data_IF_263453400664
#
_entry.id   IF_263453400664
#
_cell.length_a   1.000
_cell.length_b   1.000
_cell.length_c   1.000
_cell.angle_alpha   90.00
_cell.angle_beta   90.00
_cell.angle_gamma   90.00
#
_symmetry.space_group_name_H-M   'P 1'
#
loop_
_entity.id
_entity.type
_entity.pdbx_description
1 polymer ?
#
# COMPACT_ATOMS: atom_id res chain seq x y z
N UNK A 1 17.28 33.23 -4.63
CA UNK A 1 18.00 32.61 -5.86
C UNK A 1 17.66 31.37 -6.00
N UNK A 2 16.40 30.95 -6.09
CA UNK A 2 16.13 29.06 -6.19
C UNK A 2 14.45 29.01 -6.30
N UNK A 3 14.25 29.82 -7.70
CA UNK A 3 12.66 29.60 -7.41
C UNK A 3 12.42 29.93 -9.25
N UNK A 4 13.50 29.13 -10.39
CA UNK A 4 13.76 29.87 -11.67
C UNK A 4 13.77 28.43 -12.56
N UNK A 5 13.58 27.20 -11.74
CA UNK A 5 14.01 25.75 -12.37
C UNK A 5 12.13 25.12 -12.72
N UNK A 6 11.69 25.83 -12.27
CA UNK A 6 10.04 25.25 -12.30
C UNK A 6 9.54 25.55 -13.65
N UNK A 7 9.88 26.52 -14.39
CA UNK A 7 9.50 27.03 -15.88
C UNK A 7 10.00 26.35 -17.03
N UNK A 8 11.08 25.77 -17.27
CA UNK A 8 11.75 24.90 -18.12
C UNK A 8 11.71 23.50 -18.64
N UNK A 9 10.72 22.86 -17.89
CA UNK A 9 10.29 21.64 -18.30
C UNK A 9 9.22 21.18 -19.46
N UNK A 10 8.78 22.72 -20.20
CA UNK A 10 7.58 21.72 -21.44
C UNK A 10 8.27 22.03 -22.63
N UNK A 11 9.30 21.80 -22.82
CA UNK A 11 9.70 21.24 -24.41
C UNK A 11 9.67 19.77 -24.44
N UNK A 12 10.09 19.16 -23.46
CA UNK A 12 10.63 17.69 -23.80
C UNK A 12 9.14 16.72 -24.00
N UNK A 13 7.57 17.01 -23.40
CA UNK A 13 6.75 16.35 -23.20
C UNK A 13 5.92 16.78 -24.20
N UNK A 14 6.03 17.58 -25.68
CA UNK A 14 5.27 17.67 -27.16
C UNK A 14 6.07 16.34 -27.25
N UNK A 15 4.88 15.32 -27.43
CA UNK A 15 5.25 13.64 -28.03
C UNK A 15 5.45 12.91 -27.25
N UNK A 16 5.63 12.98 -25.81
CA UNK A 16 5.60 11.99 -24.98
C UNK A 16 4.06 11.07 -25.09
N UNK A 17 4.00 9.81 -25.37
CA UNK A 17 2.88 8.92 -25.13
C UNK A 17 2.33 8.59 -24.00
N UNK A 18 0.99 8.26 -23.50
CA UNK A 18 0.32 8.22 -22.17
C UNK A 18 1.95 6.76 -21.60
N UNK A 19 2.21 5.91 -22.62
CA UNK A 19 2.63 4.62 -22.02
C UNK A 19 3.79 4.98 -21.52
N UNK A 20 4.99 5.95 -22.13
CA UNK A 20 5.96 6.59 -21.86
C UNK A 20 5.89 7.43 -20.17
N UNK A 21 4.50 8.39 -20.77
CA UNK A 21 4.52 9.13 -19.16
C UNK A 21 4.11 8.68 -17.83
N UNK A 22 3.54 7.14 -18.16
CA UNK A 22 3.37 6.32 -16.53
C UNK A 22 4.68 5.30 -16.47
N UNK A 23 4.82 4.88 -17.11
CA UNK A 23 6.97 4.57 -16.78
C UNK A 23 7.79 5.50 -16.65
N UNK A 24 8.01 6.79 -17.05
CA UNK A 24 8.81 7.80 -16.13
C UNK A 24 7.77 8.20 -15.01
N UNK A 25 6.85 8.23 -14.57
CA UNK A 25 6.44 8.33 -13.39
C UNK A 25 6.90 7.38 -12.51
N UNK A 26 6.64 5.85 -12.78
CA UNK A 26 7.27 5.34 -12.34
C UNK A 26 8.84 4.57 -12.01
N UNK A 27 9.45 5.20 -12.80
CA UNK A 27 11.16 5.18 -13.13
C UNK A 27 11.65 6.52 -11.59
N UNK A 28 10.44 7.40 -11.50
CA UNK A 28 10.82 8.40 -10.46
C UNK A 28 10.70 8.13 -9.28
N UNK A 29 9.38 7.00 -9.40
CA UNK A 29 9.72 6.62 -8.13
C UNK A 29 10.41 5.39 -7.06
N UNK A 30 10.73 4.64 -8.57
CA UNK A 30 12.03 4.00 -8.33
C UNK A 30 13.45 4.36 -8.13
N UNK A 31 13.70 5.41 -8.19
CA UNK A 31 14.96 6.16 -8.01
C UNK A 31 15.36 6.16 -6.11
N UNK A 32 16.75 5.94 -6.15
CA UNK A 32 17.18 5.75 -4.68
C UNK A 32 16.94 7.30 -3.91
N UNK A 33 16.82 8.21 -4.85
CA UNK A 33 16.65 9.30 -3.89
C UNK A 33 14.39 10.01 -3.58
N UNK A 34 14.00 9.32 -3.79
CA UNK A 34 12.94 9.47 -3.61
C UNK A 34 11.97 10.60 -2.83
N UNK A 35 12.02 11.30 -4.25
CA UNK A 35 11.30 12.75 -4.00
C UNK A 35 9.89 12.70 -4.90
N UNK A 36 9.35 12.44 -3.20
CA UNK A 36 7.69 12.24 -3.05
C UNK A 36 7.17 12.93 -4.15
N UNK A 37 7.16 14.66 -4.13
CA UNK A 37 6.73 15.69 -4.66
C UNK A 37 6.82 15.44 -6.22
N UNK A 38 8.26 14.99 -6.86
CA UNK A 38 8.74 14.62 -8.32
C UNK A 38 7.94 13.47 -8.84
N UNK A 39 7.56 12.86 -8.06
CA UNK A 39 6.78 11.29 -8.11
C UNK A 39 5.43 11.61 -8.26
N UNK A 40 4.44 12.81 -7.82
CA UNK A 40 3.47 13.21 -7.53
C UNK A 40 3.15 13.50 -9.03
N UNK A 41 4.43 14.65 -9.14
CA UNK A 41 3.99 15.77 -10.20
C UNK A 41 4.02 15.22 -11.65
N UNK A 42 5.02 13.81 -11.58
CA UNK A 42 5.14 12.86 -12.94
C UNK A 42 4.07 12.37 -13.02
N UNK A 43 3.45 11.34 -11.92
CA UNK A 43 2.02 10.83 -12.15
C UNK A 43 0.92 12.10 -12.26
N UNK A 44 0.57 13.17 -12.04
CA UNK A 44 -0.32 13.95 -12.27
C UNK A 44 0.00 14.39 -14.07
N UNK A 45 0.87 14.52 -14.46
CA UNK A 45 1.29 14.75 -15.87
C UNK A 45 1.29 13.26 -16.82
N UNK A 46 1.28 12.18 -16.21
CA UNK A 46 0.80 11.08 -16.99
C UNK A 46 -0.99 10.71 -17.28
N UNK A 47 -1.44 11.25 -15.70
CA UNK A 47 -2.93 11.52 -16.03
C UNK A 47 -3.12 12.18 -17.32
N UNK A 48 -2.87 13.41 -17.41
CA UNK A 48 -3.12 14.48 -18.17
C UNK A 48 -2.60 14.22 -19.80
N UNK A 49 -1.62 13.38 -19.94
CA UNK A 49 -1.05 12.88 -21.01
C UNK A 49 -2.25 12.02 -21.51
N UNK A 50 -2.49 11.22 -20.92
CA UNK A 50 -3.92 9.73 -21.12
C UNK A 50 -5.04 10.52 -21.22
N UNK A 51 -5.30 11.43 -20.51
CA UNK A 51 -6.78 11.76 -20.86
C UNK A 51 -6.53 12.38 -22.07
N UNK A 52 -5.92 12.64 -22.43
CA UNK A 52 -5.47 14.20 -23.30
C UNK A 52 -5.67 13.06 -25.20
N UNK A 53 -4.86 11.87 -25.01
CA UNK A 53 -4.16 10.64 -26.09
C UNK A 53 -5.86 10.06 -26.29
N UNK A 54 -6.44 9.47 -25.22
CA UNK A 54 -7.07 8.00 -24.79
C UNK A 54 -8.57 8.39 -24.35
N UNK A 55 -8.62 9.54 -23.34
CA UNK A 55 -9.73 9.95 -22.91
C UNK A 55 -9.58 9.14 -21.94
N UNK A 56 -11.30 9.52 -20.84
CA UNK A 56 -11.37 8.85 -19.69
C UNK A 56 -11.32 7.38 -19.29
N UNK A 57 -12.04 6.88 -20.27
CA UNK A 57 -12.33 5.66 -19.79
C UNK A 57 -11.52 4.54 -20.23
N UNK A 58 -10.33 4.73 -20.99
CA UNK A 58 -9.42 3.92 -21.17
C UNK A 58 -8.46 3.80 -20.47
N UNK A 59 -8.34 2.02 -20.53
CA UNK A 59 -7.61 1.36 -19.69
C UNK A 59 -5.98 1.95 -19.23
N UNK A 60 -5.52 2.60 -19.85
CA UNK A 60 -4.29 3.26 -19.71
C UNK A 60 -4.55 4.55 -18.71
N UNK A 61 -5.52 5.08 -19.16
CA UNK A 61 -5.70 6.41 -18.11
C UNK A 61 -6.36 6.13 -16.68
N UNK A 62 -6.77 4.65 -16.53
CA UNK A 62 -7.55 4.14 -15.30
C UNK A 62 -6.19 3.75 -14.48
N UNK A 63 -5.13 3.54 -15.19
CA UNK A 63 -3.60 2.84 -14.43
C UNK A 63 -2.58 3.81 -14.00
N UNK A 64 -3.05 4.96 -15.22
CA UNK A 64 -2.62 6.09 -14.86
C UNK A 64 -3.36 7.05 -13.52
N UNK A 65 -4.13 7.08 -13.52
CA UNK A 65 -5.26 7.19 -11.80
C UNK A 65 -4.74 6.46 -10.78
N UNK A 66 -4.76 4.91 -10.96
CA UNK A 66 -4.71 4.23 -9.94
C UNK A 66 -3.10 4.75 -9.37
N UNK A 67 -1.84 4.27 -10.64
CA UNK A 67 -0.43 5.12 -9.49
C UNK A 67 -0.38 6.33 -9.35
N UNK A 68 -1.39 7.36 -10.13
CA UNK A 68 -0.85 9.12 -9.23
C UNK A 68 -1.67 8.57 -7.61
N UNK A 69 -3.06 7.86 -7.39
CA UNK A 69 -3.34 8.05 -6.05
C UNK A 69 -2.27 7.54 -5.38
N UNK A 70 -1.57 6.38 -5.69
CA UNK A 70 -0.39 5.45 -5.21
C UNK A 70 0.79 6.48 -4.99
N UNK A 71 1.26 7.26 -5.59
CA UNK A 71 2.42 8.32 -5.55
C UNK A 71 1.77 9.38 -4.39
N UNK A 72 0.31 9.75 -4.46
CA UNK A 72 0.26 10.87 -3.99
C UNK A 72 -0.13 10.43 -2.29
N UNK A 73 -0.37 9.44 -2.00
CA UNK A 73 -0.44 8.10 -0.65
C UNK A 73 1.36 8.28 0.04
N UNK A 74 2.33 7.66 -1.29
CA UNK A 74 3.30 7.97 -1.27
C UNK A 74 4.17 9.43 -0.47
N UNK A 75 3.62 10.55 -1.16
CA UNK A 75 3.92 12.07 -0.51
C UNK A 75 3.01 12.62 0.33
N UNK A 76 2.36 11.86 1.03
CA UNK A 76 1.81 12.46 2.28
C UNK A 76 0.13 13.00 1.60
N UNK A 77 -0.28 13.24 0.55
CA UNK A 77 -1.01 14.03 0.46
C UNK A 77 -2.45 13.06 0.31
N UNK A 78 -3.34 12.38 1.44
CA UNK A 78 -4.19 11.61 1.09
C UNK A 78 -5.43 12.11 0.78
N UNK A 79 -6.00 13.16 0.65
CA UNK A 79 -7.00 13.93 -0.18
C UNK A 79 -6.96 13.62 -1.64
N UNK A 80 -5.74 14.02 -2.34
CA UNK A 80 -5.37 13.36 -3.72
C UNK A 80 -5.53 12.19 -4.27
N UNK A 81 -4.89 11.77 -3.18
CA UNK A 81 -4.85 10.05 -3.24
C UNK A 81 -6.39 9.93 -3.44
N UNK A 82 -6.92 9.71 -2.47
CA UNK A 82 -8.74 9.33 -2.64
C UNK A 82 -9.33 10.26 -3.60
N UNK A 83 -8.68 11.79 -4.48
CA UNK A 83 -9.63 12.00 -5.67
C UNK A 83 -9.55 11.11 -6.73
N UNK A 84 -8.32 10.84 -7.03
CA UNK A 84 -7.72 9.83 -7.98
C UNK A 84 -8.15 8.41 -7.99
N UNK A 85 -8.32 8.12 -7.16
CA UNK A 85 -8.94 6.37 -6.97
C UNK A 85 -10.36 6.73 -6.85
N UNK A 86 -11.01 7.75 -6.00
CA UNK A 86 -12.69 7.50 -6.64
C UNK A 86 -13.00 8.25 -8.48
N UNK A 87 -11.91 8.23 -8.86
CA UNK A 87 -12.10 8.86 -10.01
C UNK A 87 -12.14 7.53 -10.76
N UNK A 88 -11.24 6.86 -10.85
CA UNK A 88 -10.94 5.86 -11.44
C UNK A 88 -12.11 4.08 -10.79
N UNK A 89 -12.28 4.54 -9.99
CA UNK A 89 -13.82 3.82 -9.12
C UNK A 89 -14.94 3.85 -9.93
N UNK A 90 -15.41 5.39 -9.98
CA UNK A 90 -16.29 5.58 -10.97
C UNK A 90 -16.03 5.54 -12.64
N UNK A 91 -15.06 5.83 -12.95
CA UNK A 91 -15.09 5.15 -14.36
C UNK A 91 -15.64 3.62 -14.66
N UNK A 92 -14.52 2.73 -13.64
CA UNK A 92 -14.59 1.13 -13.83
C UNK A 92 -16.24 1.00 -13.29
N UNK A 93 -16.88 1.58 -12.65
CA UNK A 93 -18.04 0.92 -11.81
C UNK A 93 -18.86 1.11 -13.21
N UNK A 94 -19.04 2.89 -13.96
CA UNK A 94 -20.14 2.49 -15.16
C UNK A 94 -19.78 1.64 -15.95
N UNK A 95 -18.69 1.09 -16.11
CA UNK A 95 -18.54 0.43 -17.57
C UNK A 95 -18.67 -1.52 -17.15
N UNK A 96 -18.53 -1.32 -15.55
CA UNK A 96 -17.99 -2.69 -15.11
C UNK A 96 -19.42 -3.33 -14.12
N UNK A 97 -20.02 -2.48 -13.74
CA UNK A 97 -21.20 -2.73 -12.48
C UNK A 97 -20.02 -2.70 -11.12
N UNK A 98 -20.53 -2.89 -9.80
CA UNK A 98 -20.19 -3.06 -8.27
C UNK A 98 -19.18 -4.07 -8.24
N UNK A 99 -19.13 -5.19 -8.66
CA UNK A 99 -18.75 -6.11 -8.21
C UNK A 99 -17.71 -7.60 -9.74
N UNK A 100 -16.43 -6.35 -10.10
CA UNK A 100 -15.86 -7.21 -11.05
C UNK A 100 -14.18 -6.70 -10.26
N UNK A 101 -13.46 -7.75 -10.69
CA UNK A 101 -11.80 -7.81 -10.24
C UNK A 101 -11.36 -6.61 -10.58
N UNK A 102 -11.41 -5.72 -11.71
CA UNK A 102 -10.67 -4.60 -11.85
C UNK A 102 -10.68 -3.28 -10.33
N UNK A 103 -11.66 -3.68 -10.01
CA UNK A 103 -12.38 -2.90 -9.06
C UNK A 103 -11.63 -2.90 -7.72
N UNK A 104 -10.70 -3.66 -7.94
CA UNK A 104 -9.74 -4.14 -6.21
C UNK A 104 -8.77 -3.32 -6.04
N UNK A 105 -8.18 -2.81 -6.84
CA UNK A 105 -7.27 -2.13 -6.96
C UNK A 105 -7.78 -0.17 -5.91
N UNK A 106 -8.70 0.06 -6.87
CA UNK A 106 -9.28 1.54 -6.72
C UNK A 106 -9.99 1.51 -5.38
N UNK A 107 -10.86 0.39 -5.27
CA UNK A 107 -11.32 -0.04 -3.68
C UNK A 107 -10.38 -0.04 -2.63
N UNK A 108 -9.16 -0.43 -3.11
CA UNK A 108 -8.31 -0.38 -1.94
C UNK A 108 -7.19 0.44 -1.79
N UNK A 109 -7.24 1.38 -2.67
CA UNK A 109 -6.56 2.70 -2.68
C UNK A 109 -7.37 3.99 -2.34
N UNK A 110 -9.05 3.53 -2.40
CA UNK A 110 -10.10 4.67 -1.54
C UNK A 110 -9.82 4.53 0.11
N UNK A 111 -9.90 2.81 0.06
CA UNK A 111 -9.94 2.47 1.87
C UNK A 111 -8.82 2.93 2.50
N UNK A 112 -7.21 2.92 1.82
CA UNK A 112 -6.33 2.98 2.41
C UNK A 112 -6.04 5.18 2.70
N UNK A 113 -6.49 5.33 1.71
CA UNK A 113 -6.55 7.10 1.90
C UNK A 113 -7.74 7.50 2.66
N UNK A 114 -8.96 6.55 2.94
CA UNK A 114 -9.98 6.64 3.31
C UNK A 114 -9.27 7.22 5.41
N UNK A 115 -8.65 5.47 5.62
CA UNK A 115 -7.61 5.34 6.34
C UNK A 115 -6.55 6.23 7.28
N UNK A 116 -5.72 7.01 6.13
CA UNK A 116 -5.22 7.94 6.45
C UNK A 116 -5.80 9.56 6.71
N UNK A 117 -6.73 9.38 6.25
CA UNK A 117 -7.37 10.67 6.61
C UNK A 117 -8.73 10.73 8.31
N UNK A 118 -8.31 9.06 9.03
CA UNK A 118 -9.49 8.70 9.84
C UNK A 118 -10.64 8.41 9.79
N UNK A 119 -11.48 8.82 8.39
CA UNK A 119 -12.62 7.56 7.77
C UNK A 119 -12.24 6.64 7.52
N UNK A 120 -12.56 6.48 9.12
CA UNK A 120 -12.45 4.31 9.15
C UNK A 120 -13.64 3.63 8.81
N UNK A 121 -14.89 4.13 8.92
CA UNK A 121 -15.71 3.11 9.03
C UNK A 121 -15.95 3.20 7.36
N UNK A 122 -15.85 4.11 6.34
CA UNK A 122 -15.92 4.46 5.27
C UNK A 122 -14.68 3.48 4.28
N UNK A 123 -13.36 3.15 5.17
CA UNK A 123 -12.28 2.88 5.10
C UNK A 123 -12.83 1.17 4.70
N UNK A 124 -13.19 1.04 6.30
CA UNK A 124 -13.59 -0.66 6.17
C UNK A 124 -14.74 -1.18 5.07
N UNK A 125 -15.67 -0.23 5.12
CA UNK A 125 -16.48 -0.58 4.01
C UNK A 125 -15.67 -0.45 2.08
N UNK A 126 -14.98 0.23 2.25
CA UNK A 126 -14.02 -0.31 0.92
C UNK A 126 -13.18 -1.29 0.70
N UNK A 127 -12.75 -1.46 1.88
CA UNK A 127 -11.58 -2.85 2.07
C UNK A 127 -12.54 -4.00 1.91
N UNK A 128 -13.48 -4.07 2.39
CA UNK A 128 -14.50 -5.13 2.23
C UNK A 128 -15.15 -5.55 0.78
N UNK A 129 -14.80 -3.90 0.27
CA UNK A 129 -15.15 -4.30 -1.36
C UNK A 129 -14.09 -4.75 -1.80
N UNK A 130 -12.97 -4.27 -1.83
CA UNK A 130 -11.47 -4.74 -2.47
C UNK A 130 -11.39 -5.87 -2.33
N UNK A 131 -11.77 -6.41 -1.08
CA UNK A 131 -11.68 -7.92 -0.86
C UNK A 131 -12.14 -8.73 -1.71
N UNK A 132 -14.16 -8.45 -1.59
CA UNK A 132 -14.43 -9.65 -2.88
C UNK A 132 -14.31 -9.64 -4.30
N UNK A 133 -13.87 -7.97 -4.39
CA UNK A 133 -13.23 -7.80 -5.88
C UNK A 133 -12.03 -8.73 -5.85
N UNK A 134 -11.08 -8.87 -5.18
CA UNK A 134 -9.72 -9.42 -5.39
C UNK A 134 -10.10 -10.61 -5.69
N UNK A 135 -10.93 -11.57 -4.64
CA UNK A 135 -11.29 -13.23 -4.48
C UNK A 135 -11.75 -13.25 -5.72
N UNK A 136 -12.21 -12.35 -6.80
CA UNK A 136 -12.83 -12.79 -7.88
C UNK A 136 -11.42 -12.84 -9.13
N UNK A 137 -10.92 -12.40 -8.73
CA UNK A 137 -9.20 -12.15 -9.56
C UNK A 137 -8.60 -13.56 -9.26
N UNK A 138 -8.91 -14.47 -8.43
CA UNK A 138 -8.29 -15.50 -7.68
C UNK A 138 -6.82 -15.78 -7.34
N UNK A 139 -6.19 -16.47 -8.04
CA UNK A 139 -4.45 -17.09 -7.53
C UNK A 139 -3.56 -16.05 -7.68
N UNK A 140 -3.93 -15.32 -8.92
CA UNK A 140 -3.39 -13.87 -9.91
C UNK A 140 -2.87 -12.61 -8.63
N UNK A 141 -4.06 -12.50 -8.22
CA UNK A 141 -4.36 -11.38 -7.06
C UNK A 141 -3.95 -11.99 -5.58
N UNK A 142 -3.67 -12.81 -4.92
CA UNK A 142 -3.18 -13.30 -3.76
C UNK A 142 -2.13 -12.03 -2.83
N UNK A 143 -1.05 -11.46 -3.66
CA UNK A 143 -0.29 -10.70 -3.36
C UNK A 143 -1.02 -9.27 -2.77
N UNK A 144 -1.74 -8.97 -3.91
CA UNK A 144 -2.29 -7.32 -3.32
C UNK A 144 -3.97 -7.56 -2.47
N UNK A 145 -4.73 -9.03 -2.49
CA UNK A 145 -5.32 -9.73 -1.45
C UNK A 145 -4.71 -9.33 0.28
N UNK A 146 -3.35 -10.13 0.06
CA UNK A 146 -2.34 -9.92 0.97
C UNK A 146 -2.41 -8.80 1.99
N UNK A 147 -2.11 -7.61 0.63
CA UNK A 147 -1.80 -6.34 1.52
C UNK A 147 -2.84 -5.70 1.77
N UNK A 148 -4.08 -5.89 1.09
CA UNK A 148 -5.64 -5.56 1.30
C UNK A 148 -6.02 -5.75 2.57
N UNK A 149 -5.70 -7.04 3.02
CA UNK A 149 -5.89 -7.41 4.68
C UNK A 149 -4.92 -6.83 5.66
N UNK A 150 -4.02 -6.76 4.96
CA UNK A 150 -2.65 -5.91 5.95
C UNK A 150 -3.25 -4.50 6.39
N UNK A 151 -3.54 -3.83 5.15
CA UNK A 151 -4.16 -2.20 5.50
C UNK A 151 -5.41 -2.30 6.20
N UNK A 152 -6.02 -3.35 5.39
CA UNK A 152 -7.43 -3.18 6.59
C UNK A 152 -7.23 -3.27 8.32
N UNK A 153 -6.20 -4.73 8.63
CA UNK A 153 -5.72 -4.32 10.30
C UNK A 153 -5.11 -2.95 10.71
N UNK A 154 -4.29 -2.51 9.72
CA UNK A 154 -3.67 -1.26 10.13
C UNK A 154 -4.82 -0.10 10.47
N UNK A 155 -5.77 -0.24 9.60
CA UNK A 155 -6.83 0.59 10.13
C UNK A 155 -7.54 0.57 11.48
N UNK A 156 -8.12 -1.04 11.47
CA UNK A 156 -8.75 -1.41 12.84
C UNK A 156 -7.98 -1.05 14.06
N UNK A 157 -6.34 -1.61 13.55
CA UNK A 157 -5.80 -1.24 14.59
C UNK A 157 -5.79 0.77 15.16
N UNK A 158 -5.96 1.29 14.41
CA UNK A 158 -5.89 2.36 14.75
C UNK A 158 -7.09 3.40 15.32
N UNK A 159 -8.37 2.32 14.69
CA UNK A 159 -9.32 2.89 15.72
C UNK A 159 -9.58 1.92 17.41
N UNK A 160 -8.76 1.37 17.44
CA UNK A 160 -8.57 0.40 18.95
C UNK A 160 -8.52 -0.66 18.61
N UNK A 161 -9.35 -1.01 17.76
CA UNK A 161 -10.11 -2.45 17.19
C UNK A 161 -8.66 -3.59 17.12
N UNK A 162 -8.08 -3.80 18.56
CA UNK A 162 -6.93 -4.95 18.20
C UNK A 162 -7.27 -6.49 18.16
N UNK A 163 -8.87 -6.94 18.35
CA UNK A 163 -9.01 -8.12 18.04
C UNK A 163 -9.32 -8.42 16.64
N UNK A 164 -9.71 -7.02 15.85
CA UNK A 164 -10.08 -7.33 14.84
C UNK A 164 -8.72 -6.92 13.74
N UNK A 165 -8.01 -6.08 14.12
CA UNK A 165 -6.67 -5.66 13.88
C UNK A 165 -5.96 -7.59 13.60
N UNK A 166 -5.73 -8.02 14.30
CA UNK A 166 -5.07 -8.99 14.25
C UNK A 166 -6.00 -10.54 13.60
N UNK A 167 -6.37 -10.03 13.92
CA UNK A 167 -7.84 -11.80 13.10
C UNK A 167 -7.49 -11.23 11.80
N UNK A 168 -7.77 -9.92 11.34
CA UNK A 168 -7.20 -9.23 9.64
C UNK A 168 -5.23 -9.62 9.50
N UNK A 169 -5.15 -9.44 9.93
CA UNK A 169 -3.20 -9.93 10.23
C UNK A 169 -3.32 -11.04 9.71
N UNK A 170 -3.68 -11.99 10.41
CA UNK A 170 -3.18 -13.57 10.53
C UNK A 170 -4.13 -13.87 9.38
N UNK A 171 -4.95 -13.52 8.77
CA UNK A 171 -5.59 -13.52 7.40
C UNK A 171 -4.17 -13.27 6.36
N UNK A 172 -3.64 -12.09 6.37
CA UNK A 172 -2.77 -11.79 5.49
C UNK A 172 -1.20 -12.42 5.67
N UNK A 173 -1.15 -12.60 6.98
CA UNK A 173 0.42 -13.79 7.11
C UNK A 173 -0.18 -15.20 6.98
N UNK A 174 -1.47 -16.08 6.55
CA UNK A 174 -1.88 -17.07 5.71
C UNK A 174 -1.29 -17.19 4.48
N UNK A 175 -1.92 -15.93 3.86
CA UNK A 175 -1.79 -15.98 2.44
C UNK A 175 -0.27 -15.59 2.21
N UNK A 176 0.33 -15.10 3.06
CA UNK A 176 1.75 -14.30 3.09
C UNK A 176 2.78 -15.86 2.86
N UNK A 177 2.45 -16.68 3.54
CA UNK A 177 2.45 -18.26 3.97
C UNK A 177 2.30 -18.94 2.89
N UNK A 178 1.40 -19.11 1.96
CA UNK A 178 1.02 -19.84 0.96
C UNK A 178 1.58 -19.31 -0.19
N UNK A 179 2.03 -18.03 -0.39
CA UNK A 179 2.60 -17.07 -1.49
C UNK A 179 3.99 -17.14 -1.77
N UNK A 180 5.01 -17.38 -0.44
CA UNK A 180 6.33 -17.43 -0.11
C UNK A 180 6.97 -18.08 0.73
N UNK A 181 6.22 -19.44 1.06
CA UNK A 181 6.30 -20.58 2.05
C UNK A 181 6.55 -19.99 3.37
N UNK A 182 6.05 -21.41 4.03
CA UNK A 182 6.14 -20.99 5.74
C UNK A 182 7.20 -20.93 6.22
N UNK A 183 8.70 -21.63 5.51
CA UNK A 183 10.27 -21.69 6.09
C UNK A 183 10.67 -20.33 5.65
N UNK A 184 9.71 -19.36 4.28
CA UNK A 184 10.59 -18.39 4.32
C UNK A 184 11.26 -17.15 5.63
N UNK A 185 12.53 -16.52 5.24
CA UNK A 185 13.35 -16.06 5.78
C UNK A 185 13.27 -14.12 5.57
N UNK A 186 12.48 -13.42 5.42
CA UNK A 186 12.66 -12.27 5.14
C UNK A 186 11.77 -11.40 5.82
N UNK A 187 12.40 -10.10 5.49
CA UNK A 187 11.50 -8.91 6.34
C UNK A 187 10.47 -8.79 6.70
N UNK A 188 9.15 -9.10 5.62
CA UNK A 188 7.92 -8.78 5.77
C UNK A 188 7.10 -10.27 6.53
N UNK A 189 8.18 -11.11 7.06
CA UNK A 189 7.85 -12.59 7.59
C UNK A 189 8.11 -11.39 9.12
N UNK A 190 9.01 -10.91 9.45
CA UNK A 190 9.28 -10.44 10.94
C UNK A 190 8.14 -9.22 11.10
N UNK A 191 8.02 -8.51 10.53
CA UNK A 191 7.15 -7.61 10.19
C UNK A 191 5.66 -8.21 10.76
N UNK A 192 4.96 -9.07 10.20
CA UNK A 192 3.45 -9.79 10.14
C UNK A 192 3.99 -10.22 11.78
N UNK A 193 4.47 -10.84 12.04
CA UNK A 193 5.19 -11.34 13.56
C UNK A 193 5.15 -10.20 14.38
N UNK A 194 5.45 -8.66 14.11
CA UNK A 194 5.96 -7.43 15.31
C UNK A 194 4.52 -6.84 15.01
N UNK A 195 3.53 -6.77 14.19
CA UNK A 195 2.37 -6.45 14.01
C UNK A 195 1.29 -7.45 14.91
N UNK A 196 1.47 -8.11 14.84
CA UNK A 196 0.84 -8.93 15.49
C UNK A 196 0.78 -9.22 17.20
N UNK A 197 1.94 -8.83 17.24
CA UNK A 197 2.34 -8.91 18.43
C UNK A 197 2.08 -7.23 19.08
N UNK A 198 1.86 -6.33 18.66
CA UNK A 198 1.39 -4.89 19.09
C UNK A 198 -0.02 -5.00 19.31
N UNK A 199 -0.71 -6.01 17.88
CA UNK A 199 -2.34 -6.55 18.46
C UNK A 199 -2.67 -7.03 19.71
N UNK A 200 -1.93 -8.43 20.04
CA UNK A 200 -1.87 -8.98 21.36
C UNK A 200 -1.75 -8.14 22.75
N UNK A 201 -0.49 -7.26 22.48
CA UNK A 201 -0.12 -6.62 23.37
C UNK A 201 -1.58 -4.92 23.65
N UNK A 202 -2.24 -4.72 22.89
CA UNK A 202 -3.02 -3.98 22.61
C UNK A 202 -4.93 -4.44 23.63
N UNK A 203 -4.23 -5.72 23.36
CA UNK A 203 -5.82 -6.83 24.23
C UNK A 203 -4.83 -7.13 25.70
N UNK A 204 -3.99 -6.43 25.91
CA UNK A 204 -3.60 -7.13 26.98
C UNK A 204 -2.87 -8.28 27.54
N UNK A 205 -2.83 -9.15 26.43
CA UNK A 205 -2.25 -10.61 26.16
C UNK A 205 -0.64 -10.64 25.79
N UNK A 206 0.01 -10.55 27.51
CA UNK A 206 1.22 -10.12 26.88
C UNK A 206 2.23 -11.06 26.61
N UNK A 207 1.76 -12.38 27.42
CA UNK A 207 2.12 -13.21 27.24
C UNK A 207 2.37 -14.22 25.80
N UNK A 208 1.58 -14.09 24.93
CA UNK A 208 1.63 -14.39 23.44
C UNK A 208 2.02 -12.91 22.69
N UNK A 209 1.93 -11.80 22.87
CA UNK A 209 2.52 -10.33 22.32
C UNK A 209 4.24 -10.55 22.88
N UNK A 210 4.49 -11.33 23.44
CA UNK A 210 6.62 -11.40 23.81
C UNK A 210 6.38 -12.29 23.32
N UNK A 211 5.92 -13.97 22.79
CA UNK A 211 6.45 -14.88 22.14
C UNK A 211 5.87 -14.67 20.28
N UNK A 212 5.21 -13.37 19.82
CA UNK A 212 5.43 -13.00 18.68
C UNK A 212 6.27 -12.17 18.56
N UNK A 213 6.66 -11.27 19.08
CA UNK A 213 8.06 -10.73 19.39
C UNK A 213 9.06 -11.38 19.19
N UNK A 214 9.16 -12.32 19.81
CA UNK A 214 10.26 -13.09 19.96
C UNK A 214 10.72 -14.12 18.75
N UNK A 215 9.12 -14.04 18.13
CA UNK A 215 9.70 -14.68 16.33
C UNK A 215 9.99 -14.01 15.38
N UNK A 216 9.51 -12.23 15.51
CA UNK A 216 10.29 -11.32 14.80
C UNK A 216 11.43 -11.55 14.58
N UNK A 217 11.73 -11.30 16.13
CA UNK A 217 13.31 -11.01 16.73
C UNK A 217 14.14 -12.50 15.99
N UNK A 218 13.69 -13.47 15.84
CA UNK A 218 14.27 -14.66 15.50
C UNK A 218 14.49 -14.36 13.83
N UNK A 219 13.57 -14.06 12.97
CA UNK A 219 13.50 -13.59 12.08
C UNK A 219 14.33 -12.67 11.53
N UNK A 220 14.58 -11.48 12.14
CA UNK A 220 15.34 -10.33 11.96
C UNK A 220 16.79 -10.83 12.04
N UNK A 221 17.40 -11.50 13.20
CA UNK A 221 18.36 -12.03 13.66
C UNK A 221 18.94 -13.23 11.87
N UNK A 222 18.27 -14.10 11.72
CA UNK A 222 18.70 -14.50 10.70
C UNK A 222 18.84 -14.15 9.19
N UNK A 223 18.48 -12.69 8.99
CA UNK A 223 18.41 -11.68 8.45
C UNK A 223 19.96 -11.17 8.31
N UNK A 224 19.99 -11.14 9.19
CA UNK A 224 20.99 -9.98 9.97
C UNK A 224 22.30 -11.15 9.25
N UNK A 225 22.34 -12.18 10.11
CA UNK A 225 23.75 -13.18 9.97
C UNK A 225 24.24 -13.38 8.45
N UNK A 226 23.29 -13.38 7.25
CA UNK A 226 23.16 -13.27 6.01
C UNK A 226 23.62 -11.92 5.06
N UNK A 227 23.04 -11.13 5.72
CA UNK A 227 23.48 -9.50 5.54
C UNK A 227 23.22 -8.35 6.49
N UNK A 228 24.40 -7.05 6.07
CA UNK A 228 24.00 -6.09 7.14
C UNK A 228 22.49 -5.18 6.64
N UNK A 229 21.40 -5.85 6.33
CA UNK A 229 20.19 -4.95 6.29
C UNK A 229 19.46 -4.29 7.31
N UNK A 230 19.94 -2.92 7.18
CA UNK A 230 18.94 -1.87 7.66
C UNK A 230 17.34 -1.93 8.12
N UNK A 231 16.99 -2.02 7.57
CA UNK A 231 15.52 -2.32 7.94
C UNK A 231 15.57 -3.42 8.66
N UNK A 232 16.23 -4.73 8.59
CA UNK A 232 16.05 -5.61 9.87
C UNK A 232 16.46 -5.30 10.94
N UNK A 233 17.93 -4.41 11.07
CA UNK A 233 18.44 -3.47 12.44
C UNK A 233 17.33 -2.57 12.71
N UNK A 234 16.74 -1.93 12.06
CA UNK A 234 15.79 -0.96 12.84
C UNK A 234 14.44 -1.60 13.33
N UNK A 235 13.52 -2.34 12.87
CA UNK A 235 12.73 -3.28 13.01
C UNK A 235 13.37 -4.26 14.29
N UNK A 236 14.13 -4.64 14.80
CA UNK A 236 15.04 -5.66 15.37
C UNK A 236 14.66 -4.00 16.64
N UNK A 237 15.47 -3.01 16.68
CA UNK A 237 15.41 -2.44 17.56
C UNK A 237 14.02 -1.72 17.91
N UNK A 238 12.71 -1.65 17.31
CA UNK A 238 11.62 -1.20 17.24
C UNK A 238 11.33 -2.41 18.27
N UNK A 239 11.21 -3.69 18.07
CA UNK A 239 10.76 -5.27 18.99
C UNK A 239 11.39 -4.97 20.52
N UNK A 240 12.52 -4.96 20.16
CA UNK A 240 13.46 -4.43 21.41
C UNK A 240 13.12 -3.55 22.77
N UNK A 241 12.18 -2.42 22.21
CA UNK A 241 11.93 -1.19 22.43
C UNK A 241 10.35 -1.82 23.18
N UNK A 242 9.48 -2.33 21.99
CA UNK A 242 8.13 -2.48 22.58
C UNK A 242 8.31 -3.63 23.31
N UNK A 243 8.88 -4.55 23.47
CA UNK A 243 9.04 -5.82 24.09
C UNK A 243 9.33 -5.09 26.13
N UNK A 244 10.19 -4.46 25.88
CA UNK A 244 10.22 -3.89 27.38
C UNK A 244 9.33 -2.38 27.95
N UNK A 245 8.25 -2.17 27.26
CA UNK A 245 7.03 -1.58 27.28
C UNK A 245 6.00 -2.52 28.34
N UNK A 246 6.59 -3.64 27.73
CA UNK A 246 5.05 -4.55 28.10
C UNK A 246 5.37 -5.19 29.48
#
# INVERSE_FOLDING_TARGET
>A
MRQILVFLLPIWLFGMSCEEAIELSVEEFIKRDRNATATALASERAVQICLAEYGEEHESTIIALNNSGSFFMFAGEPQKALAAYERSLKILQKGLGKEHKALAKPYHGVAIAQSALGRYDEAIANFGAAIRCYELGGEKMQKDLMSCYAGFGDTLYKMGDFNGAYVKRAVAFRIYEEVFGADSVNLLRAKYYALMAGDLAGLGNKTEALQNYEKALKVADKILEKSNDKHAKSLKAEVEAKMKEL
#
